data_IF_700842653987
#
_entry.id   IF_700842653987
#
_cell.length_a   1.000
_cell.length_b   1.000
_cell.length_c   1.000
_cell.angle_alpha   90.00
_cell.angle_beta   90.00
_cell.angle_gamma   90.00
#
_symmetry.space_group_name_H-M   'P 1'
#
loop_
_entity.id
_entity.type
_entity.pdbx_description
1 polymer ?
#
# COMPACT_ATOMS: atom_id res chain seq x y z
N UNK A 1 -10.55 23.01 -8.04
CA UNK A 1 -11.23 22.09 -9.80
C UNK A 1 -12.15 20.97 -9.06
N UNK A 2 -13.29 21.39 -9.88
CA UNK A 2 -14.38 20.02 -9.55
C UNK A 2 -14.03 18.92 -10.17
N UNK A 3 -14.53 17.77 -9.33
CA UNK A 3 -13.94 15.99 -10.33
C UNK A 3 -15.52 15.50 -9.97
N UNK A 4 -15.60 14.38 -11.04
CA UNK A 4 -16.41 13.79 -10.69
C UNK A 4 -17.07 13.57 -9.27
N UNK A 5 -16.33 12.70 -8.45
CA UNK A 5 -16.78 12.83 -6.55
C UNK A 5 -17.44 14.28 -6.45
N UNK A 6 -17.46 15.06 -6.86
CA UNK A 6 -17.88 16.46 -6.32
C UNK A 6 -19.07 16.26 -6.69
N UNK A 7 -19.90 15.43 -7.59
CA UNK A 7 -21.43 14.98 -8.06
C UNK A 7 -21.90 14.55 -6.75
N UNK A 8 -21.26 13.90 -5.89
CA UNK A 8 -21.59 12.78 -4.78
C UNK A 8 -21.79 13.44 -3.43
N UNK A 9 -22.82 13.51 -2.66
CA UNK A 9 -22.98 14.18 -1.55
C UNK A 9 -22.28 13.34 -0.20
N UNK A 10 -20.60 13.40 -0.31
CA UNK A 10 -19.92 12.61 0.40
C UNK A 10 -18.55 13.93 1.00
N UNK A 11 -18.82 14.90 0.78
CA UNK A 11 -17.92 15.81 1.17
C UNK A 11 -18.01 16.54 2.49
N UNK A 12 -16.73 15.80 3.23
CA UNK A 12 -16.50 15.78 4.61
C UNK A 12 -15.51 17.53 4.66
N UNK A 13 -15.35 18.01 3.91
CA UNK A 13 -15.22 19.61 3.99
C UNK A 13 -15.49 20.52 3.25
N UNK A 14 -15.75 21.99 3.06
CA UNK A 14 -16.00 22.67 2.34
C UNK A 14 -15.26 23.11 1.18
N UNK A 15 -13.99 21.92 0.70
CA UNK A 15 -13.61 22.28 -0.55
C UNK A 15 -13.88 21.02 -1.87
N UNK A 16 -13.46 21.53 -3.03
CA UNK A 16 -13.68 19.94 -3.62
C UNK A 16 -12.33 19.40 -3.60
N UNK A 17 -12.89 18.39 -4.14
CA UNK A 17 -12.18 16.59 -3.71
C UNK A 17 -10.52 16.84 -4.37
N UNK A 18 -10.63 18.03 -5.25
CA UNK A 18 -9.01 18.03 -5.84
C UNK A 18 -7.97 19.52 -4.59
N UNK A 19 -8.90 19.36 -3.85
CA UNK A 19 -8.07 20.24 -2.88
C UNK A 19 -8.06 19.67 -1.37
N UNK A 20 -6.47 19.49 -1.09
CA UNK A 20 -5.95 18.77 -0.09
C UNK A 20 -5.31 19.92 0.82
N UNK A 21 -6.30 19.62 2.61
CA UNK A 21 -5.89 20.35 3.62
C UNK A 21 -4.58 20.66 3.73
N UNK A 22 -2.93 20.48 2.95
CA UNK A 22 -1.74 20.61 3.35
C UNK A 22 -1.05 21.33 2.00
N UNK A 23 -0.63 22.10 2.67
CA UNK A 23 1.09 22.47 1.55
C UNK A 23 2.39 21.82 1.28
N UNK A 24 1.99 20.82 2.69
CA UNK A 24 3.39 19.55 2.73
C UNK A 24 3.87 18.83 1.64
N UNK A 25 4.63 18.62 0.64
CA UNK A 25 4.86 18.03 -0.08
C UNK A 25 5.46 16.67 -0.18
N UNK A 26 5.15 15.75 1.35
CA UNK A 26 5.35 15.16 1.87
C UNK A 26 3.34 13.86 1.87
N UNK A 27 2.30 15.24 1.52
CA UNK A 27 1.03 14.32 1.41
C UNK A 27 1.24 13.74 0.10
N UNK A 28 0.51 13.08 0.47
CA UNK A 28 0.23 11.52 -0.83
C UNK A 28 -1.00 10.61 -0.35
N UNK A 29 -1.72 9.95 -1.66
CA UNK A 29 -2.59 8.95 -1.48
C UNK A 29 -2.32 8.26 -2.37
N UNK A 30 -2.39 6.93 -1.90
CA UNK A 30 -1.75 6.00 -2.58
C UNK A 30 -2.24 4.56 -2.41
N UNK A 31 -2.37 3.37 -3.15
CA UNK A 31 -2.21 1.80 -3.04
C UNK A 31 -0.75 1.30 -3.44
N UNK A 32 -1.34 -0.47 -2.40
CA UNK A 32 -0.41 -0.97 -2.57
C UNK A 32 -0.97 -2.34 -2.67
N UNK A 33 -0.46 -3.49 -3.85
CA UNK A 33 -1.05 -4.72 -4.30
C UNK A 33 0.43 -5.72 -3.70
N UNK A 34 0.37 -6.43 -2.67
CA UNK A 34 1.30 -7.56 -3.09
C UNK A 34 0.61 -9.03 -3.00
N UNK A 35 1.00 -9.68 -4.31
CA UNK A 35 0.30 -11.25 -4.31
C UNK A 35 1.86 -12.19 -4.32
N UNK A 36 1.58 -13.29 -3.84
CA UNK A 36 2.54 -14.26 -3.82
C UNK A 36 2.34 -15.84 -4.12
N UNK A 37 2.75 -16.27 -4.68
CA UNK A 37 2.51 -18.22 -4.34
C UNK A 37 3.92 -18.25 -3.57
N UNK A 38 3.56 -19.33 -2.40
CA UNK A 38 4.79 -19.59 -1.45
C UNK A 38 5.68 -20.94 -2.46
N UNK A 39 4.89 -21.95 -3.11
CA UNK A 39 5.06 -22.72 -3.65
C UNK A 39 5.50 -22.68 -5.19
N UNK A 40 5.53 -21.83 -5.99
CA UNK A 40 6.51 -21.40 -7.24
C UNK A 40 7.43 -20.04 -6.95
N UNK A 41 6.90 -19.66 -5.66
CA UNK A 41 8.51 -18.77 -5.12
C UNK A 41 8.61 -17.41 -5.75
N UNK A 42 7.05 -17.09 -6.14
CA UNK A 42 6.67 -16.18 -7.04
C UNK A 42 5.98 -14.79 -6.16
N UNK A 43 6.50 -13.33 -6.63
CA UNK A 43 6.08 -12.40 -5.77
C UNK A 43 5.58 -11.36 -6.63
N UNK A 44 4.48 -11.35 -7.02
CA UNK A 44 4.01 -9.98 -7.81
C UNK A 44 3.72 -8.39 -6.96
N UNK A 45 4.63 -7.46 -7.51
CA UNK A 45 3.48 -6.51 -6.70
C UNK A 45 3.51 -5.15 -7.47
N UNK A 46 2.10 -4.68 -7.36
CA UNK A 46 1.77 -3.19 -7.55
C UNK A 46 1.84 -1.97 -6.82
N UNK A 47 1.81 -0.75 -7.32
CA UNK A 47 1.46 0.31 -6.88
C UNK A 47 1.38 1.59 -6.97
N UNK A 48 0.56 2.23 -6.80
CA UNK A 48 0.42 3.87 -7.49
C UNK A 48 0.21 5.07 -6.38
N UNK A 49 0.53 6.20 -6.35
CA UNK A 49 0.73 6.86 -5.81
C UNK A 49 0.24 8.42 -6.04
N UNK A 50 -0.38 9.04 -5.70
CA UNK A 50 -0.73 10.79 -5.94
C UNK A 50 0.12 11.44 -4.76
N UNK A 51 0.87 12.29 -4.96
CA UNK A 51 1.83 13.38 -4.81
C UNK A 51 0.76 14.95 -5.13
N UNK A 52 -0.23 15.41 -4.69
CA UNK A 52 -0.61 16.88 -5.47
C UNK A 52 -0.12 17.43 -5.14
N UNK A 53 0.52 18.13 -3.63
CA UNK A 53 1.77 19.48 -3.66
C UNK A 53 2.96 19.40 -4.60
N UNK A 54 3.04 18.17 -5.70
CA UNK A 54 4.24 17.91 -6.30
C UNK A 54 3.87 17.88 -7.97
N UNK A 55 2.25 17.59 -7.75
CA UNK A 55 2.05 17.59 -8.90
C UNK A 55 2.40 16.07 -9.64
N UNK A 56 2.26 15.51 -9.07
CA UNK A 56 2.45 14.10 -9.66
C UNK A 56 1.77 12.57 -9.34
N UNK A 57 1.59 12.12 -10.37
CA UNK A 57 0.98 10.18 -10.02
C UNK A 57 2.19 9.43 -10.39
N UNK A 58 2.91 8.58 -10.15
CA UNK A 58 3.55 7.72 -10.15
C UNK A 58 3.11 6.54 -9.73
N UNK A 59 3.63 5.72 -10.17
CA UNK A 59 3.26 3.94 -9.82
C UNK A 59 4.55 3.18 -10.54
N UNK A 60 4.25 1.95 -10.19
CA UNK A 60 5.01 0.49 -10.37
C UNK A 60 4.23 -0.46 -10.43
N UNK A 61 4.96 -1.51 -11.36
CA UNK A 61 4.47 -2.38 -10.96
C UNK A 61 5.76 -3.55 -10.82
N UNK A 62 5.99 -5.13 -10.54
CA UNK A 62 7.05 -5.63 -10.71
C UNK A 62 7.04 -7.13 -10.05
N UNK A 63 7.70 -7.81 -10.56
CA UNK A 63 7.45 -9.51 -10.42
C UNK A 63 9.29 -10.00 -9.76
N UNK A 64 8.85 -10.28 -8.38
CA UNK A 64 10.05 -11.34 -8.31
C UNK A 64 9.89 -12.84 -8.38
N UNK A 65 10.61 -13.59 -9.36
CA UNK A 65 10.82 -14.48 -9.30
C UNK A 65 12.18 -15.59 -9.93
N UNK A 66 12.40 -16.85 -9.25
CA UNK A 66 13.71 -17.56 -9.24
C UNK A 66 14.67 -16.29 -8.53
N UNK A 67 14.62 -15.57 -7.36
CA UNK A 67 15.71 -14.73 -6.90
C UNK A 67 16.18 -13.19 -7.70
N UNK A 68 15.40 -13.32 -9.35
CA UNK A 68 15.46 -11.83 -9.93
C UNK A 68 14.01 -11.34 -9.58
N UNK A 69 14.56 -10.06 -10.04
CA UNK A 69 13.29 -9.00 -9.61
C UNK A 69 13.12 -7.82 -10.92
N UNK A 70 12.14 -8.04 -11.41
CA UNK A 70 12.03 -6.94 -12.72
C UNK A 70 10.93 -6.31 -12.40
N UNK A 71 10.98 -4.91 -12.52
CA UNK A 71 9.75 -3.82 -12.10
C UNK A 71 10.07 -2.73 -13.22
N UNK A 72 8.58 -2.15 -13.99
CA UNK A 72 9.08 -1.13 -14.61
C UNK A 72 7.83 0.19 -13.62
N UNK A 73 8.38 1.67 -13.78
CA UNK A 73 7.85 2.34 -13.21
C UNK A 73 7.51 3.80 -14.09
N UNK A 74 6.38 4.02 -13.90
CA UNK A 74 5.55 5.04 -14.21
C UNK A 74 5.35 6.62 -13.93
N UNK A 75 4.98 7.83 -14.62
CA UNK A 75 5.42 8.96 -13.61
C UNK A 75 4.27 9.81 -14.81
N UNK A 76 3.68 10.78 -14.80
CA UNK A 76 2.90 11.44 -15.24
C UNK A 76 2.56 12.84 -14.17
N UNK A 77 2.28 13.71 -14.74
CA UNK A 77 1.09 15.13 -14.27
C UNK A 77 0.63 15.06 -13.37
N UNK A 78 -0.04 14.88 -11.68
CA UNK A 78 -1.26 14.94 -11.77
C UNK A 78 -2.56 15.21 -12.02
N UNK A 79 -2.42 16.30 -12.84
CA UNK A 79 -3.78 17.32 -12.54
C UNK A 79 -4.98 16.57 -13.71
N UNK A 80 -5.41 15.20 -13.33
CA UNK A 80 -6.29 14.75 -14.12
C UNK A 80 -7.06 13.70 -13.17
N UNK A 81 -7.99 14.71 -12.53
CA UNK A 81 -9.42 14.24 -12.46
C UNK A 81 -9.48 12.54 -10.98
N UNK A 82 -8.50 12.38 -10.91
CA UNK A 82 -8.90 11.60 -10.04
C UNK A 82 -8.65 10.13 -10.05
N UNK A 83 -8.20 9.82 -11.63
CA UNK A 83 -8.42 8.35 -12.28
C UNK A 83 -7.04 7.89 -11.65
N UNK A 84 -7.32 6.60 -12.02
CA UNK A 84 -6.00 5.82 -11.63
C UNK A 84 -5.30 5.45 -12.49
N UNK A 85 -5.22 5.92 -14.09
CA UNK A 85 -4.28 5.31 -15.20
C UNK A 85 -3.50 6.08 -15.00
N UNK A 86 -2.40 5.12 -15.85
CA UNK A 86 -1.07 5.56 -15.31
C UNK A 86 -0.41 5.25 -16.35
N UNK A 87 -0.51 5.29 -17.78
CA UNK A 87 0.07 4.55 -18.91
C UNK A 87 -0.18 3.60 -19.32
N UNK A 88 0.36 2.25 -19.14
CA UNK A 88 0.23 0.55 -19.44
C UNK A 88 -0.40 -0.06 -18.27
N UNK A 89 -0.10 1.32 -17.02
CA UNK A 89 -0.87 0.89 -15.60
C UNK A 89 -2.16 1.13 -15.17
N UNK A 90 -3.08 0.73 -14.98
CA UNK A 90 -4.16 1.26 -14.27
C UNK A 90 -5.05 -0.01 -13.34
N UNK A 91 -5.67 0.49 -12.31
CA UNK A 91 -6.52 -0.02 -11.70
C UNK A 91 -8.03 0.37 -12.10
N UNK A 92 -8.78 -0.61 -11.54
CA UNK A 92 -10.43 -0.49 -11.74
C UNK A 92 -11.10 -1.18 -10.79
N UNK A 93 -12.01 -0.13 -9.92
CA UNK A 93 -12.43 -0.50 -8.62
C UNK A 93 -13.76 -1.35 -9.23
N UNK A 94 -13.96 -2.60 -9.37
CA UNK A 94 -15.08 -3.51 -9.84
C UNK A 94 -16.02 -2.79 -8.88
N UNK A 95 -15.69 -3.28 -7.30
CA UNK A 95 -16.42 -2.95 -6.14
C UNK A 95 -15.94 -3.08 -5.04
N UNK A 96 -15.84 -1.86 -4.74
CA UNK A 96 -14.74 -0.64 -3.94
C UNK A 96 -14.88 -2.09 -2.08
N UNK A 97 -13.54 -1.88 -1.80
CA UNK A 97 -13.51 -2.49 -1.01
C UNK A 97 -13.57 -4.29 -0.84
N UNK A 98 -13.55 -4.71 -2.11
CA UNK A 98 -13.93 -6.16 -2.49
C UNK A 98 -13.29 -6.34 -3.37
N UNK A 99 -13.07 -5.97 -4.31
CA UNK A 99 -12.99 -6.46 -5.78
C UNK A 99 -12.27 -5.17 -6.82
N UNK A 100 -11.39 -5.56 -7.16
CA UNK A 100 -10.08 -4.80 -8.22
C UNK A 100 -9.45 -5.15 -8.93
N UNK A 101 -9.88 -4.77 -10.11
CA UNK A 101 -8.38 -5.19 -11.36
C UNK A 101 -7.45 -4.61 -11.48
N UNK A 102 -6.25 -5.02 -11.86
CA UNK A 102 -5.07 -4.06 -11.79
C UNK A 102 -4.75 -5.02 -12.88
N UNK A 103 -4.25 -3.96 -14.46
CA UNK A 103 -4.00 -4.80 -15.14
C UNK A 103 -2.83 -3.52 -15.88
N UNK A 104 -1.90 -4.40 -16.16
CA UNK A 104 -0.69 -3.76 -16.74
C UNK A 104 -0.39 -4.32 -18.45
N UNK A 105 -0.47 -3.16 -19.18
CA UNK A 105 -0.27 -3.57 -20.63
C UNK A 105 1.01 -3.77 -20.85
N UNK A 106 0.68 -4.06 -22.09
CA UNK A 106 2.14 -3.75 -23.24
C UNK A 106 3.19 -2.82 -22.98
N UNK A 107 4.57 -2.93 -22.37
CA UNK A 107 5.37 -1.81 -21.76
C UNK A 107 7.10 -2.44 -22.60
N UNK A 108 7.79 -1.62 -21.75
CA UNK A 108 9.29 -1.39 -22.13
C UNK A 108 9.80 -2.51 -21.31
N UNK A 109 8.98 -3.06 -20.35
CA UNK A 109 9.34 -4.13 -19.43
C UNK A 109 9.50 -5.56 -19.77
N UNK A 110 8.73 -5.90 -21.00
CA UNK A 110 8.48 -7.63 -20.94
C UNK A 110 8.16 -8.22 -19.92
N UNK A 111 6.75 -7.17 -19.14
CA UNK A 111 5.91 -8.13 -17.86
C UNK A 111 4.56 -6.79 -18.09
N UNK A 112 3.96 -7.83 -18.26
CA UNK A 112 2.46 -7.62 -18.39
C UNK A 112 1.40 -8.75 -17.23
N UNK A 113 0.29 -8.00 -17.14
CA UNK A 113 -0.71 -8.64 -16.60
C UNK A 113 -1.90 -8.10 -16.22
N UNK A 114 -2.95 -9.02 -16.42
CA UNK A 114 -4.50 -8.90 -16.04
C UNK A 114 -4.61 -9.48 -15.15
N UNK A 115 -5.05 -9.50 -13.52
CA UNK A 115 -5.44 -9.80 -12.62
C UNK A 115 -6.68 -8.89 -11.69
N UNK A 116 -7.50 -9.92 -11.04
CA UNK A 116 -8.37 -9.57 -10.61
C UNK A 116 -7.75 -10.29 -8.93
N UNK A 117 -7.91 -8.90 -8.39
CA UNK A 117 -8.00 -9.12 -6.71
C UNK A 117 -9.06 -8.84 -5.90
N UNK A 118 -9.34 -10.14 -5.20
CA UNK A 118 -10.58 -10.31 -4.64
C UNK A 118 -10.27 -10.10 -2.70
N UNK A 119 -10.63 -9.61 -1.89
CA UNK A 119 -10.74 -9.54 -0.96
C UNK A 119 -11.28 -10.56 -0.16
N UNK A 120 -10.17 -11.00 1.01
CA UNK A 120 -10.60 -12.10 1.46
C UNK A 120 -11.42 -12.41 2.77
N UNK A 121 -11.54 -11.10 3.16
CA UNK A 121 -12.38 -10.33 4.20
C UNK A 121 -12.42 -8.85 4.32
N UNK A 122 -13.17 -8.70 4.95
CA UNK A 122 -13.42 -7.02 4.98
C UNK A 122 -12.07 -6.43 5.42
N UNK A 123 -11.82 -4.71 4.66
CA UNK A 123 -10.41 -4.29 5.11
C UNK A 123 -10.53 -3.79 6.73
N UNK A 124 -9.61 -4.21 7.47
CA UNK A 124 -9.58 -2.87 8.10
C UNK A 124 -8.70 -2.07 8.42
N UNK A 125 -9.56 -0.84 9.05
CA UNK A 125 -9.10 0.30 9.01
C UNK A 125 -7.68 0.50 10.00
N UNK A 126 -6.41 1.01 9.94
CA UNK A 126 -5.66 1.06 11.02
C UNK A 126 -6.17 2.28 12.10
N UNK A 127 -6.04 3.01 13.15
CA UNK A 127 -5.83 4.19 13.96
C UNK A 127 -5.27 5.31 13.66
N UNK A 128 -6.03 6.14 13.56
CA UNK A 128 -5.57 7.48 12.50
C UNK A 128 -4.29 7.89 13.40
N UNK A 129 -3.46 8.21 12.81
CA UNK A 129 -1.71 8.50 12.73
C UNK A 129 -1.64 9.86 12.42
N UNK A 130 -1.37 9.94 13.85
CA UNK A 130 -1.06 11.57 14.24
C UNK A 130 -0.09 12.12 15.40
N UNK A 131 0.61 12.95 14.75
CA UNK A 131 1.53 13.38 15.29
C UNK A 131 2.65 14.64 15.18
N UNK A 132 2.88 15.28 16.29
CA UNK A 132 3.31 16.87 16.31
C UNK A 132 5.06 16.77 16.45
N UNK A 133 5.86 17.82 15.75
CA UNK A 133 6.92 17.48 16.62
C UNK A 133 7.04 19.69 16.45
N UNK A 134 7.26 19.99 17.51
CA UNK A 134 8.03 21.79 17.62
C UNK A 134 6.73 22.31 16.87
N UNK A 135 5.17 22.35 17.57
CA UNK A 135 4.11 23.01 16.46
C UNK A 135 3.88 22.14 15.47
N UNK A 136 4.68 22.22 14.92
CA UNK A 136 4.31 21.43 13.43
C UNK A 136 3.73 20.17 13.32
N UNK A 137 2.83 19.45 12.54
CA UNK A 137 2.02 18.46 12.71
C UNK A 137 3.38 17.24 11.36
N UNK A 138 3.75 16.56 11.85
CA UNK A 138 4.84 15.72 11.16
C UNK A 138 3.75 15.07 10.22
N UNK A 139 2.82 13.94 10.78
CA UNK A 139 1.61 12.58 10.18
C UNK A 139 0.33 13.04 10.94
N UNK A 140 -0.38 12.73 9.97
CA UNK A 140 -1.64 13.14 9.75
C UNK A 140 -2.08 12.20 8.65
N UNK A 141 -2.36 10.54 8.97
CA UNK A 141 -2.51 9.82 8.09
C UNK A 141 -3.68 8.75 8.40
N UNK A 142 -4.35 8.41 7.43
CA UNK A 142 -5.22 7.38 7.29
C UNK A 142 -4.59 6.35 6.61
N UNK A 143 -5.03 4.66 7.11
CA UNK A 143 -4.80 4.15 6.26
C UNK A 143 -5.93 2.42 6.64
N UNK A 144 -5.87 1.65 5.95
CA UNK A 144 -6.46 0.20 5.48
C UNK A 144 -5.61 -0.75 5.02
N UNK A 145 -6.10 -1.95 5.39
CA UNK A 145 -5.51 -3.03 4.56
C UNK A 145 -6.24 -4.50 4.83
N UNK A 146 -6.04 -4.86 3.80
CA UNK A 146 -7.02 -5.88 3.31
C UNK A 146 -5.93 -7.36 2.96
N UNK A 147 -6.58 -8.63 3.59
CA UNK A 147 -5.64 -9.70 3.10
C UNK A 147 -6.37 -10.41 1.86
N UNK A 148 -6.57 -11.03 0.93
CA UNK A 148 -6.87 -11.44 0.01
C UNK A 148 -6.34 -12.17 -0.80
N UNK A 149 -6.45 -12.84 -2.13
CA UNK A 149 -5.68 -13.33 -3.40
C UNK A 149 -6.16 -13.09 -4.64
N UNK A 150 -5.39 -13.08 -5.76
CA UNK A 150 -5.66 -12.89 -6.53
C UNK A 150 -6.57 -14.14 -8.14
N UNK A 151 -7.20 -14.14 -9.27
CA UNK A 151 -6.99 -14.62 -9.99
C UNK A 151 -6.72 -13.65 -11.64
N UNK A 152 -6.36 -14.27 -12.43
CA UNK A 152 -5.87 -13.86 -14.05
C UNK A 152 -4.67 -14.22 -14.77
N UNK A 153 -3.96 -13.63 -14.90
CA UNK A 153 -2.71 -14.05 -15.22
C UNK A 153 -1.68 -12.61 -15.48
N UNK A 154 -0.78 -13.36 -15.27
CA UNK A 154 0.92 -12.58 -15.29
C UNK A 154 1.41 -13.42 -16.74
N UNK A 155 2.76 -12.35 -17.72
CA UNK A 155 3.57 -12.82 -18.71
C UNK A 155 4.28 -12.02 -17.80
N UNK A 156 5.82 -13.06 -18.30
CA UNK A 156 7.08 -11.98 -18.24
C UNK A 156 8.03 -12.71 -19.27
N UNK A 157 8.54 -11.65 -20.54
CA UNK A 157 9.40 -12.75 -21.32
C UNK A 157 8.69 -13.27 -22.10
N UNK A 158 7.46 -13.53 -22.91
CA UNK A 158 6.74 -14.03 -23.31
C UNK A 158 6.53 -15.62 -22.58
N UNK A 159 6.64 -15.72 -21.40
CA UNK A 159 6.50 -16.72 -20.93
C UNK A 159 4.84 -16.56 -19.76
N UNK A 160 4.02 -16.97 -19.81
CA UNK A 160 2.76 -16.72 -19.11
C UNK A 160 2.06 -17.31 -18.01
N UNK A 161 2.25 -16.82 -16.87
CA UNK A 161 1.78 -17.68 -16.21
C UNK A 161 0.10 -17.66 -15.45
N UNK A 162 -0.49 -18.94 -15.01
CA UNK A 162 -1.81 -18.59 -14.58
C UNK A 162 -2.18 -18.66 -12.87
N UNK A 163 -2.99 -17.25 -12.64
CA UNK A 163 -3.62 -17.01 -10.89
C UNK A 163 -4.79 -18.17 -11.36
N UNK A 164 -4.89 -18.94 -10.29
CA UNK A 164 -5.95 -19.61 -9.91
C UNK A 164 -6.53 -19.20 -8.57
N UNK A 165 -6.40 -17.97 -7.74
CA UNK A 165 -7.37 -18.02 -6.86
C UNK A 165 -6.53 -18.21 -5.35
N UNK A 166 -6.65 -18.66 -4.48
CA UNK A 166 -5.81 -18.84 -3.20
C UNK A 166 -4.66 -19.14 -3.11
N UNK A 167 -3.78 -19.79 -4.13
CA UNK A 167 -2.67 -20.44 -3.70
C UNK A 167 -1.70 -19.17 -4.34
N UNK A 168 -2.35 -18.28 -4.95
CA UNK A 168 -1.96 -16.36 -4.94
C UNK A 168 -2.61 -15.32 -4.21
N UNK A 169 -2.20 -15.73 -2.51
CA UNK A 169 -2.41 -15.28 -1.59
C UNK A 169 -1.54 -13.86 -1.79
N UNK A 170 -2.58 -12.95 -0.81
CA UNK A 170 -1.66 -11.53 -0.88
C UNK A 170 -2.15 -10.16 0.52
N UNK A 171 -1.74 -9.00 -0.16
CA UNK A 171 -2.29 -8.13 0.68
C UNK A 171 -2.78 -7.07 0.04
N UNK A 172 -3.10 -5.89 0.36
CA UNK A 172 -3.25 -4.89 -0.18
C UNK A 172 -3.51 -3.81 1.03
N UNK A 173 -2.71 -2.42 0.62
CA UNK A 173 -3.06 -1.50 1.42
C UNK A 173 -3.20 -0.37 0.34
N UNK A 174 -4.02 0.77 1.19
CA UNK A 174 -4.56 1.86 0.92
C UNK A 174 -3.90 3.28 1.73
N UNK A 175 -3.54 3.96 2.02
CA UNK A 175 -3.33 5.04 2.61
C UNK A 175 -3.39 6.78 2.23
N UNK A 176 -3.59 7.15 2.86
CA UNK A 176 -3.61 9.18 2.35
C UNK A 176 -3.51 9.85 3.86
N UNK A 177 -2.93 10.97 3.11
CA UNK A 177 -2.52 12.50 4.37
C UNK A 177 -1.21 12.65 4.30
N UNK A 178 -1.08 13.29 5.47
CA UNK A 178 0.24 13.90 5.61
C UNK A 178 1.08 12.23 6.67
N UNK A 179 2.67 12.21 5.63
CA UNK A 179 3.46 11.51 6.34
C UNK A 179 4.57 12.19 6.40
N UNK A 180 5.33 13.22 6.82
CA UNK A 180 6.19 13.73 6.88
C UNK A 180 7.71 12.60 7.22
N UNK A 181 7.47 11.91 8.07
CA UNK A 181 8.71 10.92 8.49
C UNK A 181 9.29 10.18 7.00
N UNK A 182 8.83 10.08 6.02
CA UNK A 182 9.42 9.10 5.18
C UNK A 182 10.50 10.78 4.28
N UNK A 183 11.85 9.56 3.74
CA UNK A 183 11.97 10.71 3.36
C UNK A 183 11.46 11.67 1.93
N UNK A 184 11.61 13.47 2.19
CA UNK A 184 11.11 13.81 1.06
C UNK A 184 11.41 13.49 -0.76
N UNK A 185 10.48 13.60 -0.95
CA UNK A 185 10.68 13.57 -2.60
C UNK A 185 11.36 14.47 -3.30
N UNK A 186 12.20 15.97 -2.67
CA UNK A 186 12.61 16.80 -2.84
C UNK A 186 13.65 16.62 -1.48
N UNK A 187 15.14 16.87 -2.26
CA UNK A 187 16.02 16.85 -0.95
C UNK A 187 16.01 17.88 -0.13
N UNK A 188 16.22 17.73 0.77
CA UNK A 188 16.11 18.99 1.90
C UNK A 188 16.53 20.28 1.48
N UNK A 189 16.10 21.48 1.51
CA UNK A 189 17.67 22.24 1.31
C UNK A 189 18.46 21.80 2.47
N UNK A 190 19.69 21.91 2.36
CA UNK A 190 21.21 21.77 3.49
C UNK A 190 21.05 22.74 4.70
N UNK A 191 20.24 23.57 4.40
CA UNK A 191 19.93 24.66 5.51
C UNK A 191 18.97 24.29 6.76
N UNK A 192 17.95 23.16 6.09
CA UNK A 192 17.17 22.94 7.05
C UNK A 192 17.78 22.40 8.52
N UNK A 193 17.27 22.47 9.57
CA UNK A 193 17.84 21.67 10.96
C UNK A 193 17.42 20.45 10.82
N UNK A 194 17.93 19.48 10.85
CA UNK A 194 17.98 18.12 10.95
C UNK A 194 17.03 17.70 11.91
N UNK A 195 16.34 16.71 11.71
CA UNK A 195 14.77 16.29 12.24
C UNK A 195 15.52 15.83 13.95
N UNK A 196 15.12 16.05 14.51
CA UNK A 196 14.96 15.08 15.64
C UNK A 196 14.73 14.09 15.93
N UNK A 197 15.48 13.24 16.50
CA UNK A 197 15.25 11.79 16.36
C UNK A 197 14.30 11.69 17.65
N UNK A 198 13.58 10.77 17.32
CA UNK A 198 12.07 10.13 18.26
C UNK A 198 12.93 9.96 19.38
N UNK A 199 12.14 10.61 20.61
CA UNK A 199 12.35 10.02 21.86
C UNK A 199 12.51 8.36 22.14
N UNK A 200 11.69 7.73 21.34
CA UNK A 200 11.67 6.22 21.60
C UNK A 200 12.23 5.52 20.16
N UNK A 201 13.07 5.14 20.32
CA UNK A 201 13.74 4.39 18.73
C UNK A 201 12.88 3.02 18.63
N UNK A 202 12.62 3.13 17.30
CA UNK A 202 11.76 1.61 16.88
C UNK A 202 13.10 0.50 16.53
N UNK A 203 12.85 -0.45 17.45
CA UNK A 203 13.60 -1.16 17.24
C UNK A 203 13.31 -2.60 15.42
N UNK A 204 12.24 -3.04 16.25
CA UNK A 204 11.69 -4.03 15.30
C UNK A 204 9.85 -3.09 14.55
N UNK A 205 9.86 -3.68 13.41
CA UNK A 205 8.31 -3.43 13.27
C UNK A 205 8.39 -5.09 11.95
N UNK A 206 7.30 -5.57 12.28
CA UNK A 206 6.80 -6.71 11.90
C UNK A 206 5.27 -6.45 11.27
N UNK A 207 5.16 -6.97 10.04
CA UNK A 207 3.88 -6.73 9.75
C UNK A 207 3.39 -8.51 8.53
N UNK A 208 2.45 -8.90 8.93
CA UNK A 208 2.35 -9.98 8.32
C UNK A 208 0.54 -10.01 7.55
N UNK A 209 0.74 -10.83 6.56
CA UNK A 209 -0.75 -10.83 6.15
C UNK A 209 -0.81 -12.48 5.80
N UNK A 210 -1.96 -12.82 6.20
CA UNK A 210 -2.01 -14.38 5.81
C UNK A 210 -2.85 -14.85 5.38
N UNK A 211 -3.54 -15.36 4.59
CA UNK A 211 -4.66 -16.02 3.24
C UNK A 211 -4.43 -17.97 3.61
N UNK A 212 -5.73 -18.86 4.09
CA UNK A 212 -5.88 -19.79 4.22
C UNK A 212 -6.96 -19.94 3.02
N UNK A 213 -7.33 -21.39 2.84
CA UNK A 213 -8.71 -21.91 2.45
C UNK A 213 -9.91 -20.80 2.52
N UNK A 214 -10.08 -20.91 4.14
CA UNK A 214 -11.06 -20.32 4.53
C UNK A 214 -10.94 -18.99 5.30
N UNK A 215 -10.08 -18.25 5.80
CA UNK A 215 -9.04 -17.38 6.59
C UNK A 215 -8.44 -16.36 6.44
N UNK A 216 -8.35 -15.33 5.80
CA UNK A 216 -7.56 -14.32 5.94
C UNK A 216 -7.21 -13.52 7.77
N UNK A 217 -6.15 -12.94 7.63
CA UNK A 217 -5.90 -11.80 8.43
C UNK A 217 -4.58 -11.04 8.36
N UNK A 218 -4.10 -10.41 9.51
CA UNK A 218 -3.26 -9.16 9.20
C UNK A 218 -3.01 -9.33 10.90
N UNK A 219 -1.44 -9.11 10.74
CA UNK A 219 -0.64 -8.96 12.03
C UNK A 219 0.70 -7.59 12.26
N UNK A 220 0.37 -6.88 13.61
CA UNK A 220 1.58 -6.28 12.94
C UNK A 220 2.00 -5.67 14.19
N UNK A 221 3.05 -5.97 15.12
CA UNK A 221 4.03 -5.48 16.39
C UNK A 221 5.09 -4.12 15.77
N UNK A 222 5.54 -3.04 17.10
CA UNK A 222 5.91 -2.37 16.53
C UNK A 222 6.54 -2.71 18.27
N UNK A 223 8.22 -2.49 18.11
CA UNK A 223 8.80 -2.86 19.39
C UNK A 223 10.22 -1.53 19.37
N UNK A 224 10.19 -1.33 20.87
CA UNK A 224 11.29 -0.44 20.99
C UNK A 224 12.67 -1.28 20.75
N UNK A 225 14.39 -0.28 20.54
CA UNK A 225 15.73 -0.77 20.96
C UNK A 225 15.65 -1.83 22.15
N UNK A 226 14.69 -1.68 23.10
CA UNK A 226 14.82 -2.70 23.76
C UNK A 226 13.95 -3.57 24.47
N UNK A 227 13.01 -3.95 23.50
CA UNK A 227 11.84 -4.70 23.05
C UNK A 227 10.48 -4.79 23.65
N UNK A 228 10.55 -3.41 24.35
CA UNK A 228 9.38 -2.93 24.87
C UNK A 228 8.46 -2.74 23.70
N UNK A 229 6.84 -3.42 23.91
CA UNK A 229 6.12 -3.09 22.78
C UNK A 229 5.09 -2.25 22.76
N UNK A 230 5.39 -1.04 21.26
CA UNK A 230 5.08 0.35 21.16
C UNK A 230 3.64 -0.11 20.86
N UNK A 231 3.05 -1.27 20.35
CA UNK A 231 1.99 -1.14 19.10
C UNK A 231 2.01 -2.55 18.99
N UNK A 232 0.58 -3.19 19.09
CA UNK A 232 0.48 -4.14 18.35
C UNK A 232 -0.78 -4.68 17.77
N UNK A 233 -1.19 -4.65 16.47
CA UNK A 233 -2.47 -4.45 15.74
C UNK A 233 -2.23 -5.93 15.48
N UNK A 234 -3.40 -6.97 16.23
CA UNK A 234 -4.10 -8.24 15.61
C UNK A 234 -5.17 -7.97 14.89
N UNK A 235 -5.08 -8.48 13.65
CA UNK A 235 -6.85 -8.43 13.28
C UNK A 235 -6.92 -9.85 12.05
N UNK A 236 -7.62 -10.33 12.40
CA UNK A 236 -8.13 -11.63 11.42
C UNK A 236 -9.71 -11.26 11.15
N UNK A 237 -10.20 -11.51 9.73
CA UNK A 237 -10.72 -11.57 8.94
C UNK A 237 -12.40 -12.04 9.10
N UNK A 238 -11.86 -13.25 9.79
CA UNK A 238 -12.70 -14.02 9.85
C UNK A 238 -12.59 -14.44 12.09
N UNK A 239 -13.45 -13.94 12.88
CA UNK A 239 -12.97 -14.12 14.22
C UNK A 239 -12.07 -15.78 14.57
N UNK A 240 -11.03 -15.85 14.39
CA UNK A 240 -10.09 -16.63 14.78
C UNK A 240 -9.84 -16.17 16.32
N UNK A 241 -9.59 -17.19 17.32
CA UNK A 241 -9.16 -17.08 18.60
C UNK A 241 -7.68 -17.66 18.66
N UNK A 242 -7.17 -17.09 18.25
CA UNK A 242 -5.10 -17.49 18.17
C UNK A 242 -4.26 -16.30 18.48
N UNK A 243 -2.87 -16.57 18.79
CA UNK A 243 -1.92 -15.71 18.72
C UNK A 243 -0.79 -16.41 18.32
N UNK A 244 0.42 -15.57 17.77
CA UNK A 244 1.58 -16.07 16.86
C UNK A 244 2.66 -15.43 18.02
N UNK A 245 3.35 -16.97 18.19
CA UNK A 245 4.78 -17.02 19.44
C UNK A 245 5.72 -16.80 18.36
N UNK A 246 6.63 -15.64 18.60
CA UNK A 246 7.77 -15.88 17.84
C UNK A 246 9.13 -15.90 19.14
N UNK A 247 9.85 -17.24 18.51
CA UNK A 247 11.08 -17.03 19.45
C UNK A 247 12.35 -15.77 19.32
N UNK A 248 13.19 -15.89 20.15
CA UNK A 248 14.00 -14.87 20.04
C UNK A 248 15.24 -15.51 18.98
N UNK A 249 14.92 -16.13 17.59
CA UNK A 249 15.50 -15.86 16.19
C UNK A 249 14.54 -15.34 15.68
N UNK A 250 13.11 -15.13 15.53
CA UNK A 250 11.97 -14.82 14.48
C UNK A 250 11.53 -15.75 14.08
N UNK A 251 11.44 -16.88 14.21
CA UNK A 251 10.92 -18.13 13.96
C UNK A 251 9.57 -18.69 14.28
N UNK A 252 8.51 -18.63 13.80
CA UNK A 252 7.50 -19.17 14.12
C UNK A 252 7.41 -20.78 14.97
N UNK A 253 7.10 -20.65 15.84
CA UNK A 253 6.61 -21.84 16.81
C UNK A 253 5.41 -22.37 16.92
#
# INVERSE_FOLDING_TARGET
>A
MLTQYDEYPVHQSAYPFSEIPSTDYNWDDGYFFGIYNADEQIFIYTGMRVNPNNDMLGGYAGVNIAGQQYTARFGRPWRQNCDTVLGPLSYDFVKPLEEVRLLLEENESDFTFDLQWIGGGPCYEEPHHLAWSRGRRTTDQSRYYQSGYATGWFELRGKRYELSGRDWAGSRDHSWGLYAQRAPLHPAPQWLTPREAPAVKQGMRWASWWTTENDSGFYSVHESETGEQLQMNDVFGTPLEGGVDVDASGEHL
#
